data_IF_455694942181
#
_entry.id   IF_455694942181
#
_cell.length_a   1.000
_cell.length_b   1.000
_cell.length_c   1.000
_cell.angle_alpha   90.00
_cell.angle_beta   90.00
_cell.angle_gamma   90.00
#
_symmetry.space_group_name_H-M   'P 1'
#
loop_
_entity.id
_entity.type
_entity.pdbx_description
1 polymer ?
#
# COMPACT_ATOMS: atom_id res chain seq x y z
N UNK A 1 -16.39 13.34 0.50
CA UNK A 1 -16.46 13.01 2.25
C UNK A 1 -17.04 11.62 2.64
N UNK A 2 -18.07 10.90 1.91
CA UNK A 2 -18.62 9.50 2.68
C UNK A 2 -17.10 8.64 2.24
N UNK A 3 -16.93 8.28 1.17
CA UNK A 3 -15.64 7.28 1.08
C UNK A 3 -14.47 7.51 1.46
N UNK A 4 -13.46 8.66 2.01
CA UNK A 4 -12.62 8.46 2.60
C UNK A 4 -13.23 8.38 4.38
N UNK A 5 -14.39 8.45 4.90
CA UNK A 5 -14.64 8.46 6.73
C UNK A 5 -14.89 6.69 6.49
N UNK A 6 -15.70 6.11 5.23
CA UNK A 6 -15.87 4.63 5.18
C UNK A 6 -14.51 3.69 5.19
N UNK A 7 -13.53 4.21 3.93
CA UNK A 7 -12.64 4.04 3.74
C UNK A 7 -11.97 3.37 4.97
N UNK A 8 -11.38 5.17 6.13
CA UNK A 8 -10.57 5.09 6.99
C UNK A 8 -10.89 4.15 8.18
N UNK A 9 -12.35 4.02 8.52
CA UNK A 9 -12.82 3.29 9.15
C UNK A 9 -13.17 1.72 9.12
N UNK A 10 -13.12 1.37 7.45
CA UNK A 10 -12.92 0.23 7.45
C UNK A 10 -11.64 -0.49 7.49
N UNK A 11 -10.35 0.51 7.63
CA UNK A 11 -8.95 -0.09 7.44
C UNK A 11 -9.00 -0.54 8.59
N UNK A 12 -8.97 1.05 9.65
CA UNK A 12 -9.04 1.01 10.79
C UNK A 12 -9.63 -0.15 11.88
N UNK A 13 -10.74 -0.86 11.47
CA UNK A 13 -11.46 -1.57 12.22
C UNK A 13 -10.80 -2.86 11.80
N UNK A 14 -10.18 -3.74 10.86
CA UNK A 14 -9.67 -4.58 10.08
C UNK A 14 -8.33 -5.03 10.46
N UNK A 15 -7.49 -3.17 10.57
CA UNK A 15 -6.56 -3.45 11.32
C UNK A 15 -6.39 -3.75 12.43
N UNK A 16 -6.82 -3.29 13.70
CA UNK A 16 -7.29 -3.86 15.20
C UNK A 16 -7.51 -5.73 15.23
N UNK A 17 -8.64 -5.78 13.90
CA UNK A 17 -9.13 -7.36 14.22
C UNK A 17 -7.32 -8.25 13.67
N UNK A 18 -6.55 -7.51 12.79
CA UNK A 18 -5.41 -8.48 12.13
C UNK A 18 -4.91 -7.98 13.30
N UNK A 19 -4.67 -7.17 14.00
CA UNK A 19 -3.56 -6.93 15.69
C UNK A 19 -3.72 -7.61 16.39
N UNK A 20 -4.78 -8.16 16.48
CA UNK A 20 -5.57 -8.83 17.82
C UNK A 20 -5.67 -10.22 17.42
N UNK A 21 -5.42 -10.68 16.13
CA UNK A 21 -5.22 -11.99 15.76
C UNK A 21 -4.01 -12.19 15.54
N UNK A 22 -3.02 -11.37 15.14
CA UNK A 22 -1.76 -11.58 15.79
C UNK A 22 -1.35 -11.88 17.21
N UNK A 23 -1.80 -11.18 18.35
CA UNK A 23 -1.11 -11.11 19.26
C UNK A 23 -2.00 -12.19 20.12
N UNK A 24 -3.36 -12.83 19.49
CA UNK A 24 -3.70 -14.07 20.19
C UNK A 24 -3.12 -15.32 19.37
N UNK A 25 -2.59 -15.68 18.72
CA UNK A 25 -2.00 -16.52 18.22
C UNK A 25 -1.09 -16.94 18.93
N UNK A 26 -0.86 -18.64 19.41
CA UNK A 26 -0.02 -19.09 20.00
C UNK A 26 0.57 -20.06 19.12
N UNK A 27 0.24 -19.97 18.00
CA UNK A 27 1.27 -20.94 16.69
C UNK A 27 2.59 -20.29 16.41
N UNK A 28 3.73 -21.01 17.07
CA UNK A 28 5.29 -20.89 16.74
C UNK A 28 5.20 -20.12 17.74
N UNK A 29 4.92 -19.79 18.94
CA UNK A 29 5.45 -18.85 20.25
C UNK A 29 4.90 -19.40 21.30
N UNK A 30 5.79 -19.54 22.42
CA UNK A 30 5.27 -19.86 23.22
C UNK A 30 4.77 -19.10 24.98
N UNK A 31 4.75 -17.66 24.04
CA UNK A 31 4.62 -16.66 25.46
C UNK A 31 3.04 -16.89 24.83
N UNK A 32 2.10 -16.80 26.21
CA UNK A 32 0.89 -16.16 26.45
C UNK A 32 0.03 -15.30 25.29
N UNK A 33 0.93 -14.60 25.16
CA UNK A 33 0.65 -12.82 24.30
C UNK A 33 1.67 -12.73 23.13
N UNK A 34 1.73 -12.18 22.02
CA UNK A 34 2.63 -11.86 21.19
C UNK A 34 2.80 -10.32 22.01
N UNK A 35 4.15 -10.03 22.20
CA UNK A 35 4.47 -8.90 22.06
C UNK A 35 5.21 -8.13 21.32
N UNK A 36 6.19 -8.78 20.83
CA UNK A 36 7.23 -8.23 19.53
C UNK A 36 6.74 -8.08 18.16
N UNK A 37 6.33 -7.32 17.35
CA UNK A 37 6.11 -7.06 16.18
C UNK A 37 7.47 -8.02 15.25
N UNK A 38 7.99 -8.11 15.61
CA UNK A 38 9.73 -8.26 14.67
C UNK A 38 9.11 -9.49 13.42
N UNK A 39 8.12 -10.44 13.92
CA UNK A 39 7.43 -11.48 13.35
C UNK A 39 6.47 -11.07 12.29
N UNK A 40 5.74 -10.05 12.77
CA UNK A 40 4.69 -9.54 12.48
C UNK A 40 4.51 -9.56 10.65
N UNK A 41 5.69 -9.50 9.94
CA UNK A 41 5.85 -9.46 8.80
C UNK A 41 5.49 -11.35 8.42
N UNK A 42 6.40 -12.35 8.85
CA UNK A 42 6.33 -12.98 8.21
C UNK A 42 4.98 -13.97 8.94
N UNK A 43 4.02 -13.33 9.42
CA UNK A 43 2.43 -13.68 9.60
C UNK A 43 1.58 -13.23 8.75
N UNK A 44 1.63 -11.62 8.65
CA UNK A 44 1.16 -10.99 8.21
C UNK A 44 1.43 -10.47 7.06
N UNK A 45 0.66 -10.31 5.56
CA UNK A 45 0.75 -10.01 4.64
C UNK A 45 -0.50 -9.24 4.10
N UNK A 46 -0.84 -7.97 3.36
CA UNK A 46 -1.84 -7.13 3.53
C UNK A 46 -1.35 -6.42 1.86
N UNK A 47 -2.38 -6.72 1.21
CA UNK A 47 -2.57 -6.59 -0.09
C UNK A 47 -3.63 -5.40 -0.36
N UNK A 48 -2.68 -4.03 -0.74
CA UNK A 48 -3.75 -2.73 -1.79
C UNK A 48 -4.13 -3.23 -2.55
N UNK A 49 -5.52 -3.59 -3.01
CA UNK A 49 -6.51 -3.76 -4.12
C UNK A 49 -6.67 -2.39 -4.74
N UNK A 50 -5.56 -1.44 -5.62
CA UNK A 50 -5.38 -0.46 -5.55
C UNK A 50 -5.21 0.63 -5.01
N UNK A 51 -5.39 1.95 -4.80
CA UNK A 51 -5.14 3.20 -4.18
C UNK A 51 -6.01 3.38 -2.78
N UNK A 52 -7.43 2.45 -2.99
CA UNK A 52 -8.71 2.47 -2.27
C UNK A 52 -8.19 2.35 -0.48
N UNK A 53 -7.78 1.40 -0.45
CA UNK A 53 -7.03 1.02 1.36
C UNK A 53 -5.72 2.19 1.25
N UNK A 54 -5.58 2.41 0.53
CA UNK A 54 -3.96 3.40 1.18
C UNK A 54 -3.59 3.66 2.43
N UNK A 55 -4.84 3.66 2.96
CA UNK A 55 -4.85 4.47 4.37
C UNK A 55 -4.27 3.37 5.47
N UNK A 56 -4.67 2.28 5.07
CA UNK A 56 -3.95 1.23 5.64
C UNK A 56 -2.17 1.54 6.15
N UNK A 57 -1.55 2.39 5.43
CA UNK A 57 -0.08 2.15 5.82
C UNK A 57 0.05 3.29 6.66
N UNK A 58 -0.03 4.25 6.86
CA UNK A 58 -0.06 5.48 7.93
C UNK A 58 -1.31 5.12 9.30
N UNK A 59 -2.55 4.03 8.64
CA UNK A 59 -3.14 3.23 10.08
C UNK A 59 -2.21 2.14 10.59
N UNK A 60 -1.42 1.60 9.94
CA UNK A 60 -0.86 0.62 10.40
C UNK A 60 0.33 1.09 11.64
N UNK A 61 1.26 2.00 10.87
CA UNK A 61 2.00 3.19 11.64
C UNK A 61 1.27 3.88 12.77
N UNK A 62 0.18 4.16 12.57
CA UNK A 62 -0.41 5.45 13.74
C UNK A 62 -0.32 4.02 15.12
N UNK A 63 -0.76 3.00 14.80
CA UNK A 63 -1.14 1.74 15.87
C UNK A 63 0.39 1.41 16.40
N UNK A 64 1.12 1.12 15.26
CA UNK A 64 3.11 0.39 16.12
C UNK A 64 3.15 1.61 16.80
N UNK A 65 3.37 2.63 16.10
CA UNK A 65 3.81 4.12 17.41
C UNK A 65 2.99 4.03 17.84
N UNK A 66 1.61 4.92 18.41
CA UNK A 66 1.18 6.00 18.84
C UNK A 66 0.27 4.60 20.01
N UNK A 67 0.35 3.69 19.76
CA UNK A 67 -0.72 2.72 20.70
C UNK A 67 0.27 1.64 20.93
N UNK A 68 0.99 0.90 20.34
CA UNK A 68 2.15 -0.29 20.76
C UNK A 68 3.39 0.30 21.31
N UNK A 69 4.09 1.67 20.91
CA UNK A 69 5.14 2.40 21.29
C UNK A 69 6.37 1.94 20.95
N UNK A 70 6.55 1.53 19.54
CA UNK A 70 7.38 1.00 18.76
C UNK A 70 8.31 2.51 18.36
N UNK A 71 9.44 1.91 18.03
CA UNK A 71 9.88 3.48 17.61
C UNK A 71 9.61 3.44 15.87
N UNK A 72 9.98 4.70 15.59
CA UNK A 72 9.22 5.32 14.07
C UNK A 72 10.09 3.77 13.11
N UNK A 73 11.35 3.94 13.14
CA UNK A 73 12.31 2.78 12.34
C UNK A 73 11.60 1.76 12.21
N UNK A 74 11.41 1.24 13.00
CA UNK A 74 11.02 -0.18 13.29
C UNK A 74 9.32 -0.39 13.12
N UNK A 75 8.34 0.37 13.36
CA UNK A 75 7.15 0.46 12.64
C UNK A 75 7.08 0.54 11.42
N UNK A 76 7.70 1.56 10.65
CA UNK A 76 8.61 1.75 9.44
C UNK A 76 8.68 0.84 8.50
N UNK A 77 9.83 -0.30 8.87
CA UNK A 77 10.09 -1.78 8.53
C UNK A 77 8.94 -2.64 8.56
N UNK A 78 8.47 -2.77 9.79
CA UNK A 78 7.33 -3.69 9.98
C UNK A 78 6.34 -3.40 8.84
N UNK A 79 5.95 -1.81 8.85
CA UNK A 79 5.05 -1.58 7.94
C UNK A 79 5.21 -1.97 6.35
N UNK A 80 6.49 -1.66 6.18
CA UNK A 80 6.66 -1.70 4.25
C UNK A 80 7.10 -3.23 4.07
N UNK A 81 7.20 -3.86 4.40
CA UNK A 81 7.62 -5.48 4.99
C UNK A 81 6.09 -6.54 4.57
N UNK A 82 4.89 -5.52 5.58
CA UNK A 82 4.07 -6.15 5.25
C UNK A 82 2.51 -5.93 4.20
N UNK A 83 3.15 -5.14 3.63
CA UNK A 83 2.14 -3.82 2.77
C UNK A 83 2.77 -4.27 1.00
N UNK A 84 1.59 -4.73 0.32
CA UNK A 84 2.23 -4.70 -1.23
C UNK A 84 1.16 -4.33 -1.97
N UNK A 85 1.26 -3.79 -3.10
CA UNK A 85 0.32 -2.95 -3.69
C UNK A 85 0.06 -3.41 -5.13
N UNK A 86 -1.02 -3.45 -5.31
CA UNK A 86 -1.86 -3.80 -6.99
C UNK A 86 -1.98 -2.57 -7.82
N UNK A 87 -1.44 -2.30 -8.47
CA UNK A 87 -2.03 -0.85 -9.54
C UNK A 87 -3.07 -1.57 -10.52
N UNK A 88 -3.65 -0.52 -10.79
CA UNK A 88 -4.71 -1.63 -11.62
C UNK A 88 -5.35 -0.01 -12.92
N UNK A 89 -4.51 0.87 -13.08
CA UNK A 89 -4.76 2.21 -14.02
C UNK A 89 -3.46 2.61 -14.40
N UNK A 90 -3.42 2.97 -15.71
CA UNK A 90 -2.36 3.56 -16.10
C UNK A 90 -2.89 5.50 -16.37
N UNK A 91 -3.73 5.84 -16.29
CA UNK A 91 -4.40 6.87 -16.61
C UNK A 91 -4.12 7.76 -15.28
N UNK A 92 -3.11 8.73 -15.19
CA UNK A 92 -3.00 9.45 -14.14
C UNK A 92 -4.07 10.27 -13.69
N UNK A 93 -4.78 11.10 -14.42
CA UNK A 93 -5.98 11.71 -13.77
C UNK A 93 -7.02 10.71 -13.32
N UNK A 94 -6.82 9.36 -12.90
CA UNK A 94 -7.54 8.29 -11.83
C UNK A 94 -6.87 7.55 -10.81
N UNK A 95 -5.47 8.06 -11.06
CA UNK A 95 -5.33 7.73 -9.52
C UNK A 95 -5.47 8.85 -8.53
N UNK A 96 -5.55 8.49 -7.54
CA UNK A 96 -6.67 9.02 -6.46
C UNK A 96 -5.46 9.73 -5.75
N UNK A 97 -6.15 11.62 -5.77
CA UNK A 97 -5.04 12.73 -4.63
C UNK A 97 -6.27 12.86 -3.92
N UNK A 98 -6.26 13.33 -2.51
CA UNK A 98 -6.97 13.68 -1.64
C UNK A 98 -6.55 15.36 -1.02
N UNK A 99 -7.48 15.83 -0.83
CA UNK A 99 -7.18 16.94 -0.32
C UNK A 99 -6.47 17.51 0.96
N UNK A 100 -4.98 17.97 1.10
CA UNK A 100 -4.52 18.01 2.41
C UNK A 100 -5.40 18.53 4.04
N UNK A 101 -6.79 19.67 3.28
CA UNK A 101 -7.40 20.09 4.32
C UNK A 101 -8.70 19.09 4.73
N UNK A 102 -8.61 18.25 3.60
CA UNK A 102 -9.82 17.39 3.87
C UNK A 102 -9.17 16.19 5.00
N UNK A 103 -7.74 16.19 4.41
CA UNK A 103 -7.39 14.91 5.63
C UNK A 103 -7.32 15.38 6.50
N UNK A 104 -6.63 17.02 6.69
CA UNK A 104 -6.66 17.24 8.05
C UNK A 104 -7.97 17.19 8.89
N UNK A 105 -8.78 17.74 7.96
CA UNK A 105 -10.52 17.42 8.88
C UNK A 105 -10.24 16.63 9.35
N UNK A 106 -10.50 15.60 9.08
CA UNK A 106 -11.36 13.87 9.24
C UNK A 106 -10.05 12.73 10.42
N UNK A 107 -8.71 13.42 9.24
CA UNK A 107 -7.63 12.21 9.68
C UNK A 107 -6.34 12.67 10.17
N UNK A 108 -6.43 14.10 11.30
CA UNK A 108 -4.99 14.90 11.72
C UNK A 108 -4.10 14.19 11.65
N UNK A 109 -3.69 12.93 12.78
CA UNK A 109 -2.91 11.96 13.03
C UNK A 109 -2.59 11.51 11.78
N UNK A 110 -3.42 10.95 10.64
CA UNK A 110 -2.67 10.14 9.49
C UNK A 110 -1.93 11.13 8.74
N UNK A 111 -2.73 12.37 8.38
CA UNK A 111 -1.93 13.34 7.90
C UNK A 111 -0.35 13.88 8.08
N UNK A 112 -0.19 14.10 9.38
CA UNK A 112 1.38 13.93 10.31
C UNK A 112 2.06 13.02 9.70
N UNK A 113 1.78 11.93 9.82
CA UNK A 113 2.39 10.48 9.24
C UNK A 113 2.58 10.50 7.82
N UNK A 114 1.87 10.65 7.08
CA UNK A 114 2.09 11.05 5.78
C UNK A 114 2.92 11.71 5.22
N UNK A 115 3.37 13.08 6.27
CA UNK A 115 4.37 14.20 5.92
C UNK A 115 5.81 13.64 6.36
N UNK A 116 5.54 12.99 7.35
CA UNK A 116 6.69 12.49 7.63
C UNK A 116 7.24 11.63 7.41
N UNK A 117 6.46 10.47 6.15
CA UNK A 117 6.57 9.18 5.61
C UNK A 117 7.46 10.40 3.93
N UNK A 118 6.98 11.48 3.73
CA UNK A 118 7.32 12.01 2.53
C UNK A 118 8.39 12.92 3.04
N UNK A 119 8.63 13.53 3.95
CA UNK A 119 9.93 14.13 4.24
C UNK A 119 11.45 12.99 4.59
N UNK A 120 11.20 11.46 5.01
CA UNK A 120 12.16 10.63 5.02
C UNK A 120 12.23 10.05 3.59
N UNK A 121 10.85 10.18 2.84
CA UNK A 121 10.80 9.54 1.52
C UNK A 121 12.08 10.47 0.81
N UNK A 122 11.61 12.01 0.87
CA UNK A 122 12.57 13.11 -0.24
C UNK A 122 14.08 12.87 -0.02
N UNK A 123 14.24 12.62 1.43
CA UNK A 123 15.70 12.44 1.67
C UNK A 123 16.27 11.46 0.80
N UNK A 124 16.33 10.19 1.37
CA UNK A 124 16.78 9.23 0.46
C UNK A 124 16.74 9.45 -1.23
N UNK A 125 15.29 9.95 -1.76
CA UNK A 125 15.70 10.88 -3.15
C UNK A 125 16.62 11.80 -3.57
N UNK A 126 17.00 13.06 -2.57
CA UNK A 126 18.21 13.04 -2.81
C UNK A 126 19.44 12.81 -1.99
N UNK A 127 19.82 11.86 -1.57
CA UNK A 127 20.96 11.20 -1.22
C UNK A 127 21.04 10.02 -2.42
N UNK A 128 20.15 9.48 -3.19
CA UNK A 128 20.34 8.87 -4.34
C UNK A 128 20.63 9.45 -5.53
N UNK A 129 19.63 10.63 -5.79
CA UNK A 129 19.79 11.22 -7.05
C UNK A 129 20.22 13.03 -6.39
N UNK A 130 21.58 13.15 -6.04
CA UNK A 130 21.83 14.15 -5.93
C UNK A 130 21.92 15.21 -6.65
N UNK A 131 21.18 16.71 -6.38
CA UNK A 131 20.85 18.05 -7.61
C UNK A 131 19.99 17.66 -8.25
N UNK A 132 18.98 16.58 -8.47
CA UNK A 132 17.91 16.21 -8.96
C UNK A 132 16.50 17.04 -8.73
N UNK A 133 16.28 18.42 -8.32
CA UNK A 133 15.22 18.95 -7.81
C UNK A 133 14.03 18.58 -8.23
N UNK A 134 14.13 18.35 -9.87
CA UNK A 134 12.98 18.15 -10.35
C UNK A 134 12.34 16.54 -9.95
N UNK A 135 13.05 16.04 -9.67
CA UNK A 135 12.76 14.56 -9.71
C UNK A 135 12.27 14.35 -8.37
N UNK A 136 12.99 15.48 -7.16
CA UNK A 136 12.60 15.52 -5.56
C UNK A 136 10.87 15.62 -5.99
N UNK A 137 10.84 16.71 -6.62
CA UNK A 137 9.34 17.40 -6.65
C UNK A 137 8.26 15.98 -7.04
N UNK A 138 8.56 15.43 -8.45
CA UNK A 138 8.01 14.64 -8.78
C UNK A 138 7.50 13.59 -8.17
N UNK A 139 8.58 13.19 -6.93
CA UNK A 139 8.31 11.87 -6.34
C UNK A 139 7.92 12.02 -5.11
N UNK A 140 7.25 13.45 -4.70
CA UNK A 140 6.67 13.74 -3.48
C UNK A 140 5.42 13.22 -3.54
N UNK A 141 5.26 12.68 -2.26
CA UNK A 141 3.87 12.41 -2.14
C UNK A 141 3.17 13.22 -1.87
N UNK A 142 2.87 14.66 -1.69
CA UNK A 142 2.47 15.56 -1.48
C UNK A 142 2.60 17.05 -2.53
N UNK A 143 1.72 16.99 -3.61
CA UNK A 143 1.49 17.91 -4.71
C UNK A 143 1.23 19.08 -4.06
N UNK A 144 2.06 19.96 -4.41
CA UNK A 144 2.22 21.35 -3.92
C UNK A 144 1.70 22.67 -4.66
N UNK A 145 1.01 21.78 -6.17
CA UNK A 145 0.56 23.05 -7.27
C UNK A 145 -0.71 23.04 -6.83
N UNK A 146 -1.47 23.95 -7.18
CA UNK A 146 -2.91 24.53 -6.47
C UNK A 146 -3.16 24.45 -4.93
N UNK A 147 -4.56 23.70 -4.83
CA UNK A 147 -4.55 23.20 -3.55
C UNK A 147 -3.71 21.67 -3.24
N UNK A 148 -3.15 21.90 -2.27
CA UNK A 148 -2.29 20.81 -1.61
C UNK A 148 -2.45 19.56 -1.56
N UNK A 149 -2.24 18.32 -2.05
CA UNK A 149 -2.87 16.89 -2.30
C UNK A 149 -1.64 15.87 -2.14
N UNK A 150 -2.44 14.77 -1.27
CA UNK A 150 -1.86 13.35 -0.92
C UNK A 150 -2.14 12.76 -2.16
N UNK A 151 -0.42 12.39 -2.89
CA UNK A 151 -0.70 11.60 -4.00
C UNK A 151 -0.92 9.72 -3.01
N UNK A 152 -1.89 9.34 -3.44
CA UNK A 152 -1.77 8.39 -2.81
C UNK A 152 -1.54 6.77 -2.99
N UNK A 153 -0.78 6.98 -4.86
CA UNK A 153 -0.42 5.99 -5.45
C UNK A 153 1.20 6.05 -5.11
N UNK A 154 1.59 7.35 -4.91
CA UNK A 154 3.14 7.47 -4.51
C UNK A 154 3.11 6.97 -2.79
N UNK A 155 2.30 6.90 -1.53
CA UNK A 155 1.96 6.78 -0.76
C UNK A 155 1.99 5.29 -0.47
N UNK A 156 1.21 4.23 -1.80
CA UNK A 156 1.30 2.91 -1.68
C UNK A 156 2.78 2.41 -2.20
N UNK A 157 3.40 3.17 -2.80
CA UNK A 157 4.67 2.50 -3.77
C UNK A 157 5.39 3.17 -2.84
N UNK A 158 5.78 3.87 -1.83
CA UNK A 158 6.35 4.05 -0.51
C UNK A 158 7.03 3.16 0.46
N UNK A 159 5.47 2.88 0.89
CA UNK A 159 4.92 2.52 1.72
C UNK A 159 4.97 0.83 2.17
N UNK A 160 5.56 0.24 0.87
CA UNK A 160 4.79 -1.46 0.15
C UNK A 160 6.72 -1.83 -0.17
N UNK A 161 6.71 -2.84 0.22
CA UNK A 161 7.61 -3.64 -0.18
C UNK A 161 7.97 -4.51 -1.78
N UNK A 162 6.62 -4.54 -2.65
CA UNK A 162 6.27 -4.85 -3.69
C UNK A 162 5.15 -3.88 -4.04
N UNK A 163 4.90 -3.72 -5.28
CA UNK A 163 4.61 -2.91 -6.65
C UNK A 163 3.98 -3.91 -7.92
N UNK A 164 2.69 -4.45 -8.23
CA UNK A 164 2.44 -5.16 -9.25
C UNK A 164 1.14 -4.44 -10.36
N UNK A 165 1.38 -4.32 -11.46
CA UNK A 165 0.14 -4.23 -12.32
C UNK A 165 -0.35 -5.87 -12.94
N UNK A 166 -1.05 -5.37 -13.57
CA UNK A 166 -2.24 -6.76 -13.45
C UNK A 166 -2.34 -7.34 -15.11
N UNK A 167 -1.39 -6.97 -15.65
CA UNK A 167 -1.06 -7.67 -17.33
C UNK A 167 0.70 -7.29 -17.38
N UNK A 168 0.83 -8.08 -18.63
CA UNK A 168 2.28 -7.55 -18.83
C UNK A 168 2.80 -6.64 -19.60
N UNK A 169 1.99 -5.94 -20.36
CA UNK A 169 2.14 -4.37 -21.08
C UNK A 169 1.84 -3.27 -20.20
N UNK A 170 0.74 -3.81 -19.38
CA UNK A 170 0.42 -2.76 -17.76
C UNK A 170 1.68 -2.49 -17.22
N UNK A 171 2.02 -3.67 -16.51
CA UNK A 171 3.78 -3.42 -15.91
C UNK A 171 4.63 -3.37 -16.58
N UNK A 172 5.42 -3.33 -17.92
CA UNK A 172 5.49 -2.26 -18.36
C UNK A 172 5.52 -1.15 -18.85
N UNK A 173 4.32 -0.37 -18.91
CA UNK A 173 4.28 0.97 -19.26
C UNK A 173 4.37 1.69 -17.45
N UNK A 174 3.87 1.09 -16.38
CA UNK A 174 4.24 1.69 -15.00
C UNK A 174 5.29 1.97 -14.29
N UNK A 175 6.23 1.06 -15.08
CA UNK A 175 7.43 0.73 -14.97
C UNK A 175 8.73 1.83 -16.23
N UNK A 176 7.97 2.04 -17.24
CA UNK A 176 8.93 3.33 -18.31
C UNK A 176 8.32 4.40 -18.42
N UNK A 177 7.08 4.77 -17.86
CA UNK A 177 5.71 6.03 -17.84
C UNK A 177 5.57 6.39 -16.75
N UNK A 178 4.50 5.92 -16.16
CA UNK A 178 4.08 6.75 -14.65
C UNK A 178 4.93 6.16 -13.98
N UNK A 179 5.54 5.66 -13.64
CA UNK A 179 6.23 5.61 -11.95
C UNK A 179 7.86 5.55 -12.44
N UNK A 180 8.24 5.52 -13.66
CA UNK A 180 9.78 5.65 -13.88
C UNK A 180 10.87 6.42 -13.05
N UNK A 181 10.39 7.31 -12.10
CA UNK A 181 11.23 7.71 -11.32
C UNK A 181 11.58 6.37 -9.79
N UNK A 182 10.10 6.00 -9.81
CA UNK A 182 10.14 5.04 -8.62
C UNK A 182 10.79 3.89 -8.66
N UNK A 183 10.66 3.32 -10.11
CA UNK A 183 11.38 2.20 -10.66
C UNK A 183 13.09 2.70 -10.91
N UNK A 184 13.02 3.40 -11.06
CA UNK A 184 14.72 3.74 -10.83
C UNK A 184 15.16 4.02 -9.54
N UNK A 185 14.24 4.21 -8.48
CA UNK A 185 15.09 4.39 -7.24
C UNK A 185 14.65 2.62 -6.53
N UNK A 186 13.85 1.73 -6.97
CA UNK A 186 13.75 0.48 -6.06
C UNK A 186 12.92 -0.23 -7.09
N UNK A 187 14.12 -1.15 -8.73
CA UNK A 187 13.57 -1.76 -9.27
C UNK A 187 13.16 -3.03 -9.25
N UNK A 188 13.60 -3.98 -7.87
CA UNK A 188 13.35 -4.63 -7.39
C UNK A 188 11.79 -4.86 -6.66
N UNK A 189 10.96 -3.45 -6.30
CA UNK A 189 10.03 -3.80 -6.06
C UNK A 189 8.78 -4.38 -6.96
N UNK A 190 9.31 -3.69 -8.41
CA UNK A 190 7.97 -3.73 -9.25
C UNK A 190 8.01 -5.14 -9.92
N UNK A 191 6.69 -5.62 -10.10
CA UNK A 191 6.63 -6.93 -10.45
C UNK A 191 5.29 -6.91 -11.47
N UNK A 192 5.28 -7.77 -12.16
CA UNK A 192 3.70 -8.38 -12.90
C UNK A 192 3.32 -9.35 -12.17
N UNK A 193 1.51 -9.78 -12.24
CA UNK A 193 0.50 -10.73 -12.07
C UNK A 193 -0.34 -10.58 -12.95
N UNK A 194 -0.63 -11.15 -14.17
CA UNK A 194 -1.20 -11.41 -14.88
C UNK A 194 -2.69 -11.82 -14.56
N UNK A 195 -3.67 -11.01 -14.12
CA UNK A 195 -5.24 -11.01 -13.90
C UNK A 195 -5.47 -12.63 -14.63
N UNK A 196 -6.58 -13.36 -13.59
CA UNK A 196 -7.22 -14.59 -14.00
C UNK A 196 -8.54 -14.41 -13.55
N UNK A 197 -9.71 -15.88 -14.16
CA UNK A 197 -10.63 -15.74 -13.70
C UNK A 197 -10.66 -17.44 -12.92
N UNK A 198 -11.83 -17.09 -11.80
CA UNK A 198 -11.99 -18.81 -11.36
C UNK A 198 -12.79 -19.61 -11.58
N UNK A 199 -11.86 -20.44 -12.65
CA UNK A 199 -12.80 -21.33 -13.51
C UNK A 199 -14.09 -22.48 -12.96
N UNK A 200 -14.16 -22.34 -11.46
CA UNK A 200 -15.15 -22.29 -11.20
C UNK A 200 -16.18 -22.00 -11.18
N UNK A 201 -16.69 -20.69 -11.29
CA UNK A 201 -17.42 -20.20 -11.61
C UNK A 201 -17.87 -19.51 -13.17
N UNK A 202 -16.84 -19.73 -13.76
CA UNK A 202 -16.63 -19.30 -15.39
C UNK A 202 -16.53 -20.42 -16.41
N UNK A 203 -16.45 -21.63 -15.81
CA UNK A 203 -16.56 -22.93 -16.68
C UNK A 203 -17.27 -23.87 -16.46
N UNK A 204 -17.07 -24.22 -15.04
CA UNK A 204 -18.03 -25.40 -14.26
C UNK A 204 -19.49 -24.65 -13.91
N UNK A 205 -19.60 -23.88 -13.62
CA UNK A 205 -21.05 -23.38 -13.04
C UNK A 205 -21.92 -22.91 -13.76
N UNK A 206 -21.16 -21.77 -14.83
CA UNK A 206 -21.79 -21.02 -15.75
C UNK A 206 -22.04 -22.24 -17.30
N UNK A 207 -21.03 -23.44 -17.69
CA UNK A 207 -21.38 -24.55 -18.65
C UNK A 207 -21.01 -25.64 -18.32
N UNK A 208 -22.16 -26.36 -17.40
CA UNK A 208 -21.51 -27.35 -17.09
C UNK A 208 -21.68 -28.55 -18.20
N UNK A 209 -22.59 -28.83 -19.30
CA UNK A 209 -21.95 -29.59 -20.39
C UNK A 209 -20.42 -29.26 -21.19
N UNK A 210 -20.42 -28.17 -21.26
CA UNK A 210 -18.72 -27.93 -21.61
C UNK A 210 -18.17 -28.95 -20.62
N UNK A 211 -17.99 -28.38 -19.64
CA UNK A 211 -17.42 -28.76 -18.67
C UNK A 211 -17.62 -30.41 -18.10
N UNK A 212 -18.50 -31.41 -18.31
CA UNK A 212 -18.59 -32.49 -18.45
C UNK A 212 -17.70 -32.73 -19.30
N UNK A 213 -18.10 -32.60 -20.89
CA UNK A 213 -17.38 -32.86 -22.11
C UNK A 213 -15.67 -32.90 -22.15
N UNK A 214 -14.98 -31.42 -20.86
CA UNK A 214 -14.12 -31.73 -20.97
C UNK A 214 -13.44 -32.51 -19.97
N UNK A 215 -14.10 -33.33 -18.77
CA UNK A 215 -14.04 -34.13 -17.70
C UNK A 215 -13.95 -35.53 -18.79
N UNK A 216 -14.55 -36.00 -19.97
CA UNK A 216 -14.43 -37.28 -20.77
C UNK A 216 -13.25 -37.73 -20.68
#
# INVERSE_FOLDING_TARGET
MINLGIQGACDEAMYQDIIRRFKASKFGCRDPVRTSFDSFPEKVAIQLNDTHPSMAIPELMRVLVDVEGLSWEKAWEVTVKTCAYTNHTVLPEALERWPTSMLESILPRHLQIIYHINHLHLQEVQKKFPGDWDRVKRMSLVEEEGEKRVNMAHLCIVGSHAVNGVARIHSEIIKNDIFHDFYELSPEKFQNKTNGITPRRWLLLCNPSLADLIAE
#
